data_IF_441436725984
#
_entry.id   IF_441436725984
#
_cell.length_a   1.000
_cell.length_b   1.000
_cell.length_c   1.000
_cell.angle_alpha   90.00
_cell.angle_beta   90.00
_cell.angle_gamma   90.00
#
_symmetry.space_group_name_H-M   'P 1'
#
loop_
_entity.id
_entity.type
_entity.pdbx_description
1 polymer ?
#
# COMPACT_ATOMS: atom_id res chain seq x y z
N UNK A 1 17.08 8.98 -27.59
CA UNK A 1 17.31 8.00 -26.64
C UNK A 1 16.25 7.31 -26.44
N UNK A 2 16.68 5.92 -26.77
CA UNK A 2 15.38 5.22 -26.97
C UNK A 2 14.61 4.99 -24.90
N UNK A 3 13.50 5.29 -25.28
CA UNK A 3 12.40 5.38 -23.94
C UNK A 3 13.10 3.97 -22.89
N UNK A 4 12.94 4.73 -21.51
CA UNK A 4 13.22 3.54 -20.54
C UNK A 4 12.00 2.56 -20.75
N UNK A 5 12.26 1.36 -20.53
CA UNK A 5 11.52 0.27 -20.33
C UNK A 5 11.00 -0.06 -18.57
N UNK A 6 9.79 0.61 -18.41
CA UNK A 6 8.92 0.97 -17.35
C UNK A 6 9.32 -0.09 -16.22
N UNK A 7 9.41 -0.13 -15.00
CA UNK A 7 9.11 -1.17 -14.09
C UNK A 7 10.91 -1.01 -13.10
N UNK A 8 10.83 -1.97 -12.67
CA UNK A 8 12.38 -1.92 -12.25
C UNK A 8 14.03 -1.79 -12.59
N UNK A 9 14.09 -1.53 -13.94
CA UNK A 9 14.82 -1.31 -14.61
C UNK A 9 14.89 0.18 -14.67
N UNK A 10 14.07 0.80 -14.78
CA UNK A 10 14.03 2.14 -15.04
C UNK A 10 14.12 2.98 -13.47
N UNK A 11 13.47 1.91 -12.76
CA UNK A 11 14.41 2.92 -10.97
C UNK A 11 15.40 2.62 -11.12
N UNK A 12 16.50 1.76 -11.95
CA UNK A 12 18.24 1.47 -11.46
C UNK A 12 18.62 2.45 -12.50
N UNK A 13 17.85 2.65 -14.00
CA UNK A 13 18.25 3.71 -14.64
C UNK A 13 18.34 5.02 -14.08
N UNK A 14 17.00 5.32 -13.38
CA UNK A 14 17.07 6.68 -12.60
C UNK A 14 17.92 7.05 -11.57
N UNK A 15 18.26 5.83 -10.45
CA UNK A 15 18.87 5.80 -9.81
C UNK A 15 21.01 6.44 -10.39
N UNK A 16 20.86 5.57 -11.17
CA UNK A 16 22.39 6.28 -12.03
C UNK A 16 22.22 7.30 -12.56
N UNK A 17 21.11 7.76 -13.43
CA UNK A 17 21.46 9.19 -14.26
C UNK A 17 20.47 10.24 -13.81
N UNK A 18 19.77 10.13 -12.65
CA UNK A 18 18.85 10.98 -12.71
C UNK A 18 17.31 11.59 -13.69
N UNK A 19 17.91 10.45 -14.49
CA UNK A 19 16.27 10.94 -15.34
C UNK A 19 15.10 10.91 -15.50
N UNK A 20 14.48 12.10 -15.37
CA UNK A 20 12.87 11.90 -15.41
C UNK A 20 11.88 11.42 -15.89
N UNK A 21 12.41 10.61 -17.03
CA UNK A 21 11.92 9.97 -17.84
C UNK A 21 11.89 8.91 -17.32
N UNK A 22 13.02 8.06 -16.88
CA UNK A 22 13.10 6.87 -15.81
C UNK A 22 12.43 6.76 -14.55
N UNK A 23 11.94 8.20 -14.34
CA UNK A 23 11.26 8.30 -12.89
C UNK A 23 9.76 8.03 -12.81
N UNK A 24 9.37 8.61 -13.85
CA UNK A 24 7.76 8.65 -14.34
C UNK A 24 7.47 7.49 -15.28
N UNK A 25 8.22 6.69 -15.76
CA UNK A 25 8.50 5.73 -16.66
C UNK A 25 7.10 4.45 -16.20
N UNK A 26 6.86 4.61 -14.55
CA UNK A 26 5.92 3.60 -13.97
C UNK A 26 4.00 3.65 -14.37
N UNK A 27 4.16 5.51 -14.79
CA UNK A 27 2.50 5.62 -14.71
C UNK A 27 2.39 4.76 -15.99
N UNK A 28 2.81 4.26 -16.93
CA UNK A 28 2.42 3.34 -18.31
C UNK A 28 2.19 1.91 -17.57
N UNK A 29 2.71 1.27 -16.20
CA UNK A 29 2.27 0.19 -16.45
C UNK A 29 0.72 -0.02 -15.94
N UNK A 30 0.36 -1.50 -16.28
CA UNK A 30 -0.90 -2.01 -15.53
C UNK A 30 -0.87 -1.70 -14.14
N UNK A 31 -2.15 -1.62 -13.83
CA UNK A 31 -1.77 -1.44 -12.06
C UNK A 31 -1.99 -2.09 -11.11
N UNK A 32 -1.81 -3.89 -11.43
CA UNK A 32 -0.93 -4.53 -10.87
C UNK A 32 0.46 -4.69 -10.51
N UNK A 33 1.34 -3.81 -11.78
CA UNK A 33 2.54 -3.75 -12.19
C UNK A 33 3.14 -2.82 -11.40
N UNK A 34 2.16 -1.08 -11.44
CA UNK A 34 2.17 -0.18 -10.77
C UNK A 34 2.41 -0.57 -8.81
N UNK A 35 1.67 -1.62 -8.59
CA UNK A 35 1.59 -1.65 -7.22
C UNK A 35 3.21 -2.48 -6.83
N UNK A 36 3.70 -3.48 -7.63
CA UNK A 36 4.57 -4.21 -7.93
C UNK A 36 6.37 -3.37 -7.79
N UNK A 37 5.35 -1.96 -8.42
CA UNK A 37 6.75 -1.04 -8.64
C UNK A 37 7.19 -0.27 -7.51
N UNK A 38 6.01 0.01 -7.12
CA UNK A 38 5.65 0.94 -5.89
C UNK A 38 6.26 0.23 -4.62
N UNK A 39 6.24 -0.90 -4.37
CA UNK A 39 6.48 -2.06 -3.46
C UNK A 39 8.61 -2.05 -3.54
N UNK A 40 8.69 -2.25 -5.15
CA UNK A 40 10.08 -2.04 -4.85
C UNK A 40 11.08 -1.13 -4.78
N UNK A 41 9.87 0.44 -4.76
CA UNK A 41 10.75 1.18 -4.98
C UNK A 41 10.31 1.86 -3.32
N UNK A 42 9.75 1.49 -2.18
CA UNK A 42 9.63 1.44 -0.79
C UNK A 42 10.95 0.51 -0.09
N UNK A 43 10.90 -0.41 -0.73
CA UNK A 43 12.48 -1.43 -0.34
C UNK A 43 13.59 -0.73 -0.42
N UNK A 44 13.75 0.06 -1.98
CA UNK A 44 14.85 0.69 -2.02
C UNK A 44 15.28 1.95 -1.54
N UNK A 45 13.84 2.37 -0.97
CA UNK A 45 14.06 3.50 -0.46
C UNK A 45 14.66 3.82 1.29
N UNK A 46 13.94 2.13 1.55
CA UNK A 46 14.07 1.83 3.11
C UNK A 46 15.41 1.16 2.75
N UNK A 47 16.47 0.58 2.14
CA UNK A 47 17.67 0.35 1.72
C UNK A 47 18.51 1.75 1.87
N UNK A 48 17.76 2.77 0.96
CA UNK A 48 19.13 3.93 0.79
C UNK A 48 19.00 4.19 2.01
N UNK A 49 18.17 4.51 2.97
CA UNK A 49 17.93 5.21 4.31
C UNK A 49 18.85 4.51 5.71
N UNK A 50 18.84 3.50 5.32
CA UNK A 50 19.56 2.49 6.03
C UNK A 50 21.24 2.32 6.01
N UNK A 51 21.20 2.92 4.81
CA UNK A 51 23.13 2.70 4.17
C UNK A 51 23.27 4.17 4.28
N UNK A 52 22.87 5.29 4.57
CA UNK A 52 22.87 6.53 5.01
C UNK A 52 23.11 6.89 5.93
N UNK A 53 21.69 6.60 6.93
CA UNK A 53 21.61 7.07 8.38
C UNK A 53 21.82 5.95 9.04
N UNK A 54 21.37 4.82 8.69
CA UNK A 54 21.66 3.80 10.23
C UNK A 54 20.36 3.46 10.38
N UNK A 55 19.99 2.17 11.16
CA UNK A 55 19.08 1.79 11.56
C UNK A 55 17.77 2.75 12.38
N UNK A 56 18.43 4.07 13.00
CA UNK A 56 18.07 5.03 14.03
C UNK A 56 18.59 6.47 14.01
N UNK A 57 18.42 7.19 12.77
CA UNK A 57 18.83 8.47 12.53
C UNK A 57 18.25 9.32 13.71
N UNK A 58 19.57 10.01 14.01
CA UNK A 58 18.65 11.26 15.02
C UNK A 58 18.07 12.43 14.14
N UNK A 59 17.15 13.42 15.21
CA UNK A 59 16.63 14.21 14.50
C UNK A 59 17.19 14.94 13.45
N UNK A 60 18.44 15.76 14.00
CA UNK A 60 19.70 15.89 13.17
C UNK A 60 19.98 15.54 11.68
N UNK A 61 20.45 14.23 11.48
CA UNK A 61 20.51 13.60 10.35
C UNK A 61 19.87 13.80 9.46
N UNK A 62 18.05 13.80 10.06
CA UNK A 62 16.98 13.62 9.06
C UNK A 62 16.89 14.96 8.49
N UNK A 63 17.45 15.88 9.26
CA UNK A 63 16.72 17.25 9.39
C UNK A 63 17.95 17.57 7.83
N UNK A 64 18.96 17.72 8.21
CA UNK A 64 20.54 17.92 7.01
C UNK A 64 19.70 17.01 5.94
N UNK A 65 19.46 15.84 5.55
CA UNK A 65 19.01 14.98 4.80
C UNK A 65 17.59 15.82 4.02
N UNK A 66 16.96 16.18 4.59
CA UNK A 66 15.48 17.16 4.11
C UNK A 66 15.93 18.77 3.64
N UNK A 67 17.28 19.06 4.49
CA UNK A 67 17.65 20.67 3.80
C UNK A 67 18.21 20.32 2.68
N UNK A 68 18.97 19.38 2.39
CA UNK A 68 20.23 19.14 1.04
C UNK A 68 19.18 18.73 0.08
N UNK A 69 17.81 17.81 0.44
CA UNK A 69 16.94 17.58 -0.51
C UNK A 69 16.00 18.53 -0.74
N UNK A 70 15.81 19.69 -0.18
CA UNK A 70 15.20 20.84 -0.21
C UNK A 70 15.57 21.63 -0.81
N UNK A 71 16.98 21.44 -0.91
CA UNK A 71 17.86 22.77 -1.46
C UNK A 71 18.05 22.32 -3.43
N UNK A 72 18.23 21.05 -3.54
CA UNK A 72 18.00 20.63 -4.91
C UNK A 72 16.64 20.55 -5.40
N UNK A 73 15.82 21.01 -4.82
CA UNK A 73 14.68 19.92 -5.05
C UNK A 73 13.36 20.76 -4.07
N UNK A 74 13.41 22.54 -4.35
CA UNK A 74 12.59 23.45 -3.59
C UNK A 74 10.54 23.20 -3.86
N UNK A 75 10.51 23.28 -4.96
CA UNK A 75 9.15 22.77 -5.08
C UNK A 75 9.07 20.86 -4.45
N UNK A 76 9.83 20.36 -4.20
CA UNK A 76 9.17 18.92 -3.23
C UNK A 76 9.57 19.21 -1.81
N UNK A 77 10.18 20.48 -1.55
CA UNK A 77 10.83 20.21 0.03
C UNK A 77 9.56 19.40 1.26
N UNK A 78 8.49 20.07 1.09
CA UNK A 78 7.60 19.30 2.30
C UNK A 78 6.78 17.93 1.92
N UNK A 79 6.87 17.89 0.74
CA UNK A 79 6.62 16.45 0.47
C UNK A 79 7.40 15.49 1.06
N UNK A 80 8.86 15.62 0.35
CA UNK A 80 10.50 15.18 1.02
C UNK A 80 10.26 14.90 2.92
N UNK A 81 10.21 16.19 3.53
CA UNK A 81 10.57 16.35 4.61
C UNK A 81 9.48 15.43 5.31
N UNK A 82 8.11 15.72 5.00
CA UNK A 82 6.84 14.51 5.53
C UNK A 82 7.32 13.28 5.49
N UNK A 83 7.49 12.64 4.31
CA UNK A 83 8.01 11.34 3.74
C UNK A 83 9.13 10.94 4.90
N UNK A 84 9.96 11.86 5.35
CA UNK A 84 11.63 11.81 6.20
C UNK A 84 11.21 11.73 7.32
N UNK A 85 10.11 12.31 8.10
CA UNK A 85 9.98 12.35 8.88
C UNK A 85 8.39 11.12 9.56
N UNK A 86 7.95 10.77 8.79
CA UNK A 86 6.81 9.88 9.09
C UNK A 86 8.00 8.49 8.74
N UNK A 87 9.11 8.36 8.04
CA UNK A 87 9.65 7.26 8.25
C UNK A 87 10.76 7.07 9.35
N UNK A 88 11.19 8.34 9.96
CA UNK A 88 11.84 7.99 11.64
C UNK A 88 10.86 7.77 12.68
N UNK A 89 9.84 8.24 12.62
CA UNK A 89 8.76 8.53 13.62
C UNK A 89 7.76 7.14 13.79
N UNK A 90 7.85 6.13 12.61
CA UNK A 90 6.94 5.03 12.41
C UNK A 90 5.47 5.58 12.39
N UNK A 91 5.10 6.71 11.85
CA UNK A 91 3.94 6.92 11.76
C UNK A 91 4.21 7.31 9.84
N UNK A 92 2.72 7.52 9.58
CA UNK A 92 2.52 7.85 8.19
C UNK A 92 2.32 9.14 8.08
N UNK A 93 3.12 9.37 6.63
CA UNK A 93 2.94 11.19 6.33
C UNK A 93 1.14 11.57 5.83
N UNK A 94 1.04 12.81 6.92
CA UNK A 94 0.17 13.09 7.03
C UNK A 94 -0.31 13.51 5.29
N UNK A 95 -1.62 13.75 4.82
CA UNK A 95 -2.11 14.69 4.06
C UNK A 95 -1.41 14.50 2.49
N UNK A 96 -0.49 13.69 2.26
CA UNK A 96 0.24 13.51 1.48
C UNK A 96 -0.77 12.82 0.47
N UNK A 97 -0.52 12.65 -1.06
CA UNK A 97 -1.13 11.95 -2.05
C UNK A 97 0.03 10.86 -2.44
N UNK A 98 -0.74 9.68 -3.16
CA UNK A 98 0.26 8.76 -2.76
C UNK A 98 1.41 9.06 -4.06
N UNK A 99 0.97 9.48 -5.09
CA UNK A 99 1.84 9.98 -5.77
C UNK A 99 3.21 10.52 -5.31
N UNK A 100 3.25 11.56 -4.52
CA UNK A 100 3.70 12.57 -4.15
C UNK A 100 4.81 11.94 -3.34
N UNK A 101 4.45 10.89 -2.19
CA UNK A 101 5.42 9.87 -1.71
C UNK A 101 6.42 9.19 -2.39
N UNK A 102 5.73 8.80 -3.61
CA UNK A 102 6.75 8.30 -4.66
C UNK A 102 7.68 9.01 -5.03
N UNK A 103 7.04 10.08 -5.61
CA UNK A 103 8.32 11.01 -6.24
C UNK A 103 8.32 11.44 -4.81
N UNK A 104 8.64 11.84 -3.75
CA UNK A 104 9.37 12.36 -2.58
C UNK A 104 11.06 10.89 -2.50
N UNK A 105 10.09 9.88 -2.38
CA UNK A 105 11.23 8.54 -2.23
C UNK A 105 12.22 8.77 -3.23
N UNK A 106 11.81 8.81 -4.47
CA UNK A 106 12.74 8.81 -5.78
C UNK A 106 12.90 9.66 -5.68
N UNK A 107 13.33 11.29 -5.02
CA UNK A 107 14.27 12.26 -4.86
C UNK A 107 15.28 11.80 -4.01
N UNK A 108 14.66 11.64 -2.75
CA UNK A 108 15.73 10.79 -1.81
C UNK A 108 16.74 9.91 -2.19
N UNK A 109 15.98 9.11 -2.18
CA UNK A 109 17.15 7.95 -3.07
C UNK A 109 17.89 8.25 -4.23
N UNK A 110 17.82 8.78 -4.98
CA UNK A 110 18.37 9.73 -5.58
C UNK A 110 19.69 10.37 -5.15
N UNK A 111 18.93 11.64 -4.27
CA UNK A 111 20.25 12.40 -3.58
C UNK A 111 21.06 11.20 -2.35
N UNK A 112 20.69 10.18 -1.97
CA UNK A 112 21.48 9.87 -1.43
C UNK A 112 22.31 9.03 -1.83
N UNK A 113 21.94 8.10 -3.51
CA UNK A 113 22.94 8.11 -4.65
C UNK A 113 24.20 8.59 -4.98
N UNK A 114 23.67 9.95 -5.34
CA UNK A 114 25.08 11.16 -5.35
C UNK A 114 25.60 10.81 -4.63
N UNK A 115 25.61 11.14 -2.77
CA UNK A 115 26.61 10.76 -1.46
C UNK A 115 27.01 9.21 -1.78
N UNK A 116 26.58 8.21 -2.06
CA UNK A 116 26.81 7.14 -2.13
C UNK A 116 27.53 6.37 -3.49
N UNK A 117 28.67 6.66 -4.39
CA UNK A 117 29.02 5.76 -5.58
C UNK A 117 28.79 4.76 -5.38
N UNK A 118 29.40 4.19 -4.17
CA UNK A 118 28.74 2.59 -4.23
C UNK A 118 27.50 2.10 -4.39
N UNK A 119 26.66 2.76 -3.88
CA UNK A 119 25.62 2.71 -4.14
C UNK A 119 24.50 2.39 -5.26
N UNK A 120 24.54 3.68 -6.14
CA UNK A 120 24.94 4.10 -7.59
C UNK A 120 25.28 3.13 -8.35
N UNK A 121 26.28 3.08 -8.09
CA UNK A 121 27.18 1.41 -9.29
C UNK A 121 26.16 0.32 -8.86
N UNK A 122 25.92 -0.03 -7.71
CA UNK A 122 24.84 -1.42 -7.50
C UNK A 122 23.58 -1.36 -7.51
N UNK A 123 23.20 -0.29 -8.17
CA UNK A 123 21.88 0.16 -8.27
C UNK A 123 20.66 -0.89 -9.07
N UNK A 124 21.06 -1.11 -9.83
CA UNK A 124 20.49 -2.43 -10.55
C UNK A 124 20.84 -3.80 -9.91
N UNK A 125 21.69 -4.57 -9.22
CA UNK A 125 21.90 -5.25 -8.00
C UNK A 125 20.96 -5.09 -6.93
N UNK A 126 20.65 -3.38 -6.76
CA UNK A 126 19.78 -3.36 -5.14
C UNK A 126 18.67 -3.51 -5.80
N UNK A 127 18.19 -2.91 -7.07
CA UNK A 127 16.67 -2.73 -7.20
C UNK A 127 16.17 -4.37 -7.94
N UNK A 128 16.81 -4.61 -8.16
CA UNK A 128 16.73 -6.26 -8.78
C UNK A 128 16.50 -7.32 -7.60
N UNK A 129 17.34 -7.10 -6.86
CA UNK A 129 17.17 -7.48 -5.12
C UNK A 129 15.95 -7.09 -4.49
N UNK A 130 15.84 -5.98 -4.70
CA UNK A 130 14.42 -5.21 -3.93
C UNK A 130 13.24 -5.77 -5.17
N UNK A 131 13.17 -6.06 -6.16
CA UNK A 131 12.06 -6.77 -6.92
C UNK A 131 11.92 -8.02 -6.42
N UNK A 132 12.56 -8.79 -6.57
CA UNK A 132 12.89 -10.32 -6.43
C UNK A 132 12.47 -11.15 -5.51
N UNK A 133 12.34 -10.03 -3.99
CA UNK A 133 11.80 -9.96 -3.05
C UNK A 133 10.31 -10.48 -3.04
N UNK A 134 9.68 -10.43 -4.06
CA UNK A 134 8.31 -10.90 -4.41
C UNK A 134 8.53 -12.16 -5.13
N UNK A 135 9.26 -12.49 -5.72
CA UNK A 135 9.72 -14.00 -6.78
C UNK A 135 10.52 -15.16 -6.02
N UNK A 136 10.50 -14.71 -4.51
CA UNK A 136 11.48 -16.15 -3.98
C UNK A 136 10.73 -16.95 -3.41
N UNK A 137 10.20 -17.93 -4.41
CA UNK A 137 9.74 -19.25 -3.96
C UNK A 137 8.86 -19.77 -5.16
N UNK A 138 9.99 -20.01 -6.16
CA UNK A 138 9.53 -20.59 -6.88
C UNK A 138 9.87 -19.93 -8.56
N UNK A 139 10.75 -20.23 -9.02
CA UNK A 139 10.92 -19.70 -10.50
C UNK A 139 11.84 -20.36 -11.29
N UNK A 140 11.25 -21.53 -11.65
CA UNK A 140 11.61 -22.65 -12.64
C UNK A 140 11.18 -23.11 -12.85
N UNK A 141 9.28 -23.41 -13.88
CA UNK A 141 8.74 -24.20 -14.85
C UNK A 141 7.81 -23.09 -15.05
N UNK A 142 7.94 -22.74 -16.45
CA UNK A 142 6.51 -21.74 -17.07
C UNK A 142 5.46 -23.28 -17.21
N UNK A 143 4.62 -22.94 -16.39
CA UNK A 143 2.97 -23.29 -15.51
C UNK A 143 1.90 -22.87 -15.07
N UNK A 144 0.97 -22.29 -15.31
CA UNK A 144 -0.15 -21.41 -14.77
C UNK A 144 0.05 -21.00 -13.82
N UNK A 145 -0.75 -19.53 -13.62
CA UNK A 145 -0.58 -18.83 -12.42
C UNK A 145 -1.11 -19.66 -10.89
N UNK A 146 -0.48 -19.81 -10.16
CA UNK A 146 -1.03 -20.52 -9.13
C UNK A 146 -1.63 -19.87 -8.22
N UNK A 147 -2.89 -20.61 -7.66
CA UNK A 147 -3.46 -19.80 -7.13
C UNK A 147 -2.88 -19.11 -5.60
N UNK A 148 -3.21 -17.68 -5.96
CA UNK A 148 -3.01 -17.03 -4.58
C UNK A 148 -3.40 -17.36 -3.49
N UNK A 149 -2.41 -17.33 -2.12
CA UNK A 149 -3.13 -17.55 -1.29
C UNK A 149 -4.30 -16.94 -0.60
N UNK A 150 -5.09 -17.20 -0.69
CA UNK A 150 -6.40 -16.36 0.05
C UNK A 150 -6.49 -16.80 1.34
N UNK A 151 -7.02 -15.47 2.35
CA UNK A 151 -6.72 -15.16 4.03
C UNK A 151 -8.51 -15.01 4.45
N UNK A 152 -8.85 -15.82 4.72
CA UNK A 152 -10.79 -15.95 5.16
C UNK A 152 -10.71 -16.13 6.47
N UNK A 153 -11.26 -15.07 7.34
CA UNK A 153 -11.49 -14.86 8.70
C UNK A 153 -12.93 -14.01 8.97
N UNK A 154 -13.51 -14.49 10.07
CA UNK A 154 -15.04 -14.33 10.36
C UNK A 154 -14.59 -12.93 11.68
N UNK A 155 -15.75 -11.80 11.92
CA UNK A 155 -15.70 -11.55 13.00
C UNK A 155 -16.23 -12.36 14.31
N UNK A 156 -15.34 -12.03 15.22
CA UNK A 156 -15.82 -12.98 16.86
C UNK A 156 -17.78 -13.42 16.97
N UNK A 157 -18.35 -12.88 16.38
CA UNK A 157 -19.97 -12.86 16.46
C UNK A 157 -20.03 -14.14 15.07
N UNK A 158 -19.46 -13.98 14.10
CA UNK A 158 -19.55 -14.56 13.35
C UNK A 158 -20.49 -14.38 12.60
N UNK A 159 -21.05 -12.59 11.98
CA UNK A 159 -21.91 -12.10 11.26
C UNK A 159 -21.52 -12.00 9.96
N UNK A 160 -19.71 -11.94 9.98
CA UNK A 160 -19.43 -11.35 8.68
C UNK A 160 -18.24 -12.60 8.47
N UNK A 161 -18.14 -13.06 7.58
CA UNK A 161 -16.58 -13.19 6.82
C UNK A 161 -16.07 -12.68 5.62
N UNK A 162 -14.65 -12.34 5.82
CA UNK A 162 -13.84 -11.63 4.77
C UNK A 162 -12.53 -12.54 4.42
N UNK A 163 -12.24 -12.56 2.91
CA UNK A 163 -11.70 -13.57 2.47
C UNK A 163 -10.60 -12.07 1.94
N UNK A 164 -9.64 -11.78 1.89
CA UNK A 164 -8.20 -10.77 1.24
C UNK A 164 -6.95 -12.20 0.43
N UNK A 165 -6.54 -11.61 -0.63
CA UNK A 165 -5.60 -12.44 -1.17
C UNK A 165 -4.44 -11.28 -0.01
N UNK A 166 -3.31 -11.98 -0.73
CA UNK A 166 -1.80 -11.94 -0.24
C UNK A 166 -1.51 -10.13 -0.57
N UNK A 167 -2.05 -9.87 -1.71
CA UNK A 167 -1.61 -8.12 -2.10
C UNK A 167 -2.81 -7.16 -1.05
N UNK A 168 -3.80 -7.94 -0.15
CA UNK A 168 -4.50 -6.96 0.10
C UNK A 168 -6.04 -6.91 -0.20
N UNK A 169 -6.14 -6.90 -1.39
CA UNK A 169 -7.13 -7.07 -1.91
C UNK A 169 -8.62 -7.88 -1.55
N UNK A 170 -9.59 -7.15 -1.69
CA UNK A 170 -10.85 -8.21 -1.26
C UNK A 170 -11.30 -8.78 -2.26
N UNK A 171 -11.31 -9.96 -1.95
CA UNK A 171 -11.70 -11.29 -2.78
C UNK A 171 -13.06 -11.75 -2.88
N UNK A 172 -13.40 -11.97 -1.34
CA UNK A 172 -14.81 -12.56 -0.77
C UNK A 172 -15.13 -11.86 0.01
N UNK A 173 -16.29 -11.56 0.19
CA UNK A 173 -17.26 -11.35 1.68
C UNK A 173 -18.86 -11.69 1.54
N UNK A 174 -18.74 -12.51 2.42
CA UNK A 174 -20.32 -13.00 3.36
C UNK A 174 -20.66 -12.75 4.50
N UNK A 175 -21.65 -12.25 4.73
CA UNK A 175 -22.50 -12.03 5.74
C UNK A 175 -23.50 -13.32 6.01
N UNK A 176 -23.58 -13.65 7.22
CA UNK A 176 -24.25 -14.82 7.87
C UNK A 176 -25.55 -14.65 7.78
N UNK A 177 -26.17 -15.62 8.30
CA UNK A 177 -27.58 -15.88 8.53
C UNK A 177 -28.09 -14.91 10.26
N UNK A 178 -28.91 -13.95 10.12
CA UNK A 178 -29.46 -13.42 11.12
C UNK A 178 -28.68 -12.12 11.16
N UNK A 179 -27.42 -11.53 10.35
CA UNK A 179 -27.40 -10.45 10.04
C UNK A 179 -28.32 -9.56 10.08
N UNK A 180 -29.56 -9.91 9.12
CA UNK A 180 -30.80 -9.57 8.85
C UNK A 180 -31.13 -8.28 10.01
N UNK A 181 -31.46 -9.06 11.12
CA UNK A 181 -31.42 -8.31 12.71
C UNK A 181 -30.44 -7.52 13.36
N UNK A 182 -29.38 -7.20 12.69
CA UNK A 182 -27.99 -6.68 13.00
C UNK A 182 -28.68 -4.58 12.63
N UNK A 183 -28.37 -3.79 13.03
CA UNK A 183 -28.29 -2.24 12.29
C UNK A 183 -26.93 -2.27 11.77
N UNK A 184 -27.21 -1.24 10.53
CA UNK A 184 -25.72 -1.10 9.80
C UNK A 184 -24.59 -1.02 10.49
N UNK A 185 -24.47 -0.29 11.70
CA UNK A 185 -23.66 0.26 12.44
C UNK A 185 -22.54 -1.37 13.25
N UNK A 186 -23.81 -2.31 13.37
CA UNK A 186 -23.15 -3.55 14.18
C UNK A 186 -22.49 -4.07 12.64
N UNK A 187 -23.44 -4.59 11.68
CA UNK A 187 -22.64 -4.58 10.68
C UNK A 187 -20.96 -4.13 10.13
N UNK A 188 -21.04 -3.02 9.95
CA UNK A 188 -19.90 -2.46 9.75
C UNK A 188 -18.75 -2.72 10.58
N UNK A 189 -19.24 -2.83 12.01
CA UNK A 189 -18.49 -3.40 12.41
C UNK A 189 -17.72 -4.42 12.06
N UNK A 190 -18.16 -5.74 11.88
CA UNK A 190 -18.51 -7.23 12.37
C UNK A 190 -17.35 -7.11 10.81
N UNK A 191 -17.94 -6.68 9.38
CA UNK A 191 -16.98 -6.80 8.66
C UNK A 191 -15.73 -6.46 8.72
N UNK A 192 -15.32 -5.21 9.09
CA UNK A 192 -14.01 -4.49 9.85
C UNK A 192 -13.26 -5.27 10.77
N UNK A 193 -13.84 -5.61 11.72
CA UNK A 193 -13.11 -6.87 12.44
C UNK A 193 -12.56 -7.92 11.47
N UNK A 194 -13.42 -8.89 11.19
CA UNK A 194 -13.87 -9.92 10.34
C UNK A 194 -12.16 -9.43 9.20
N UNK A 195 -12.13 -8.33 8.79
CA UNK A 195 -10.97 -8.02 7.83
C UNK A 195 -9.90 -7.65 8.41
N UNK A 196 -9.62 -6.98 9.76
CA UNK A 196 -8.72 -7.11 10.69
C UNK A 196 -8.02 -8.60 10.89
N UNK A 197 -8.86 -9.61 11.27
CA UNK A 197 -8.20 -10.82 11.27
C UNK A 197 -7.97 -11.52 10.72
N UNK A 198 -8.79 -11.62 8.84
CA UNK A 198 -7.76 -11.81 7.57
C UNK A 198 -6.80 -11.10 7.29
N UNK A 199 -6.43 -10.20 7.89
CA UNK A 199 -5.34 -9.07 7.76
C UNK A 199 -4.16 -9.89 8.66
N UNK A 200 -4.59 -10.20 10.15
CA UNK A 200 -3.33 -10.61 10.85
C UNK A 200 -2.73 -11.93 9.98
N UNK A 201 -3.95 -12.83 9.58
CA UNK A 201 -3.66 -14.37 8.89
C UNK A 201 -2.79 -13.60 7.40
N UNK A 202 -3.04 -13.00 6.97
CA UNK A 202 -2.32 -12.56 5.82
C UNK A 202 -0.94 -12.01 6.13
N UNK A 203 -0.41 -11.47 6.97
CA UNK A 203 0.58 -10.74 7.48
C UNK A 203 1.30 -11.78 8.35
N UNK A 204 0.81 -13.04 8.74
CA UNK A 204 1.60 -13.81 9.72
C UNK A 204 2.34 -14.55 8.68
N UNK A 205 1.44 -14.78 7.51
CA UNK A 205 1.90 -15.70 6.20
C UNK A 205 2.88 -14.85 5.61
N UNK A 206 2.89 -13.46 5.21
CA UNK A 206 3.80 -12.47 4.97
C UNK A 206 5.07 -12.99 5.46
N UNK A 207 5.09 -12.73 7.11
CA UNK A 207 6.34 -12.65 7.85
C UNK A 207 6.96 -14.18 7.63
N UNK A 208 6.69 -14.92 7.11
CA UNK A 208 6.94 -16.66 7.00
C UNK A 208 7.34 -16.30 5.55
N UNK A 209 6.71 -15.87 4.62
CA UNK A 209 7.43 -15.94 3.40
C UNK A 209 8.59 -14.91 3.42
N UNK A 210 8.99 -14.03 4.28
CA UNK A 210 10.18 -12.71 4.08
C UNK A 210 9.34 -11.57 3.50
N UNK A 211 7.91 -11.74 3.32
CA UNK A 211 7.14 -10.13 2.67
C UNK A 211 6.95 -9.39 3.24
N UNK A 212 7.08 -9.48 4.88
CA UNK A 212 7.11 -8.44 5.67
C UNK A 212 7.15 -6.99 5.53
N UNK A 213 8.35 -6.86 4.49
CA UNK A 213 8.81 -5.27 4.61
C UNK A 213 8.27 -4.68 3.60
N UNK A 214 7.68 -5.43 2.74
CA UNK A 214 6.36 -4.78 1.65
C UNK A 214 4.95 -4.29 2.17
N UNK A 215 4.60 -4.82 3.61
CA UNK A 215 3.12 -4.73 4.06
C UNK A 215 3.49 -4.37 5.28
N UNK A 216 3.08 -2.80 5.11
CA UNK A 216 2.66 -1.63 6.26
C UNK A 216 2.20 -3.00 7.70
N UNK A 217 2.60 -2.84 8.83
CA UNK A 217 2.21 -3.60 10.36
C UNK A 217 0.51 -3.32 10.39
N UNK A 218 0.00 -4.22 10.84
CA UNK A 218 -1.33 -3.89 11.15
C UNK A 218 -1.14 -3.18 12.42
N UNK A 219 -1.41 -2.07 11.86
CA UNK A 219 -1.97 -0.55 12.77
C UNK A 219 -2.82 -1.27 13.96
N UNK A 220 -2.37 -1.15 15.14
CA UNK A 220 -3.50 -1.35 16.33
C UNK A 220 -4.16 -0.27 16.16
N UNK A 221 -5.65 -0.84 16.47
CA UNK A 221 -6.80 0.26 16.23
C UNK A 221 -6.47 1.73 17.35
N UNK A 222 -5.43 2.18 17.51
CA UNK A 222 -5.14 3.60 18.38
C UNK A 222 -3.86 4.05 17.91
N UNK A 223 -4.41 4.86 16.73
CA UNK A 223 -3.90 5.85 16.61
C UNK A 223 -4.10 6.99 15.49
N UNK A 224 -4.81 8.02 16.19
CA UNK A 224 -5.36 8.97 15.47
C UNK A 224 -3.86 9.52 14.88
N UNK A 225 -3.94 10.15 13.70
CA UNK A 225 -2.82 10.94 12.80
C UNK A 225 -2.89 10.48 11.73
N UNK A 226 -3.11 9.90 10.86
CA UNK A 226 -2.66 9.28 9.37
C UNK A 226 -3.70 9.33 8.35
N UNK A 227 -3.83 10.80 7.78
CA UNK A 227 -5.06 11.15 7.56
C UNK A 227 -4.96 11.07 5.64
N UNK A 228 -4.63 10.01 4.86
CA UNK A 228 -4.70 9.66 3.26
C UNK A 228 -6.16 8.51 3.23
N UNK A 229 -7.35 8.66 3.11
CA UNK A 229 -8.43 7.61 3.37
C UNK A 229 -9.07 8.32 1.90
N UNK A 230 -9.17 6.64 1.31
CA UNK A 230 -9.84 6.80 0.03
C UNK A 230 -11.21 6.38 0.51
N UNK A 231 -12.06 6.90 -0.11
CA UNK A 231 -13.87 6.61 0.73
C UNK A 231 -14.17 6.46 -1.17
N UNK A 232 -14.91 5.39 -1.04
CA UNK A 232 -15.95 5.17 -2.18
C UNK A 232 -17.46 4.95 -1.60
N UNK A 233 -18.35 5.24 -2.40
CA UNK A 233 -20.30 4.67 -2.11
C UNK A 233 -19.79 3.68 -3.01
N UNK A 234 -20.55 2.89 -2.66
CA UNK A 234 -21.64 1.53 -3.62
C UNK A 234 -22.52 2.61 -4.96
N UNK A 235 -22.51 1.88 -5.62
CA UNK A 235 -23.50 2.19 -6.95
C UNK A 235 -25.02 3.06 -6.11
N UNK A 236 -25.46 1.99 -5.63
CA UNK A 236 -26.55 2.75 -4.99
C UNK A 236 -26.63 3.91 -4.09
N UNK A 237 -25.39 4.15 -3.61
CA UNK A 237 -25.21 5.41 -2.84
C UNK A 237 -25.71 4.20 -0.98
N UNK A 238 -26.14 3.03 -1.03
CA UNK A 238 -26.30 2.37 -0.01
C UNK A 238 -25.28 2.48 1.21
N UNK A 239 -24.13 2.21 0.85
CA UNK A 239 -22.69 2.30 1.79
C UNK A 239 -21.71 2.92 1.14
N UNK A 240 -21.05 3.11 2.10
CA UNK A 240 -19.51 3.88 2.14
C UNK A 240 -18.37 3.12 2.50
N UNK A 241 -17.45 2.68 1.82
CA UNK A 241 -15.99 2.07 2.53
C UNK A 241 -14.94 3.19 2.50
N UNK A 242 -14.21 3.19 3.24
CA UNK A 242 -13.32 4.01 3.99
C UNK A 242 -11.65 3.20 4.00
N UNK A 243 -10.37 3.31 2.83
CA UNK A 243 -9.80 2.47 3.15
C UNK A 243 -8.49 3.50 3.47
N UNK A 244 -6.87 3.06 4.03
CA UNK A 244 -5.98 3.45 3.94
C UNK A 244 -5.47 3.70 2.71
N UNK A 245 -4.19 4.77 3.01
CA UNK A 245 -2.69 4.06 1.62
C UNK A 245 -2.57 2.93 1.26
N UNK A 246 -3.04 1.88 2.11
CA UNK A 246 -2.66 0.68 1.26
C UNK A 246 -3.79 -0.53 1.02
N UNK A 247 -5.08 0.10 1.11
CA UNK A 247 -6.37 -0.62 0.48
C UNK A 247 -6.98 -1.29 1.69
N UNK A 248 -6.42 -1.43 3.16
CA UNK A 248 -7.12 -1.48 4.20
C UNK A 248 -8.45 -1.24 4.72
N UNK A 249 -9.27 -1.90 4.68
CA UNK A 249 -10.78 -1.31 5.19
C UNK A 249 -10.50 -0.92 6.67
N UNK A 250 -10.60 1.01 7.00
CA UNK A 250 -10.83 0.90 7.94
C UNK A 250 -12.50 1.79 8.70
N UNK A 251 -13.09 1.55 7.85
CA UNK A 251 -14.15 2.46 8.24
C UNK A 251 -15.38 1.56 7.21
N UNK A 252 -16.79 1.29 7.54
CA UNK A 252 -17.83 0.96 6.64
C UNK A 252 -18.90 1.65 6.94
N UNK A 253 -19.93 2.50 6.41
CA UNK A 253 -20.40 3.52 6.82
C UNK A 253 -21.96 3.06 6.33
N UNK A 254 -22.84 3.11 6.94
CA UNK A 254 -24.54 2.66 5.48
C UNK A 254 -24.78 4.17 5.70
N UNK A 255 -25.53 4.58 4.79
CA UNK A 255 -26.21 6.08 4.74
C UNK A 255 -27.50 5.77 4.51
N UNK A 256 -28.51 4.76 4.61
CA UNK A 256 -29.85 4.56 5.25
C UNK A 256 -29.71 2.89 6.17
N UNK A 257 -30.90 3.24 6.56
CA UNK A 257 -31.65 2.58 7.38
C UNK A 257 -32.20 0.50 6.87
N UNK A 258 -32.93 1.10 6.21
CA UNK A 258 -33.04 0.12 5.15
C UNK A 258 -31.69 -0.67 4.33
N UNK A 259 -31.53 -2.20 4.73
CA UNK A 259 -30.08 -2.05 4.69
C UNK A 259 -30.37 -3.33 3.32
N UNK A 260 -31.27 -3.97 3.31
CA UNK A 260 -31.45 -5.55 3.05
C UNK A 260 -32.82 -4.80 2.01
N UNK A 261 -32.59 -4.84 0.50
CA UNK A 261 -33.40 -5.14 -0.26
C UNK A 261 -33.61 -6.05 -0.86
N UNK A 262 -34.91 -6.13 -2.30
CA UNK A 262 -35.25 -7.66 -2.64
C UNK A 262 -34.00 -8.46 -3.06
N UNK A 263 -32.85 -8.23 -3.12
CA UNK A 263 -31.93 -9.33 -2.81
C UNK A 263 -31.25 -9.79 -1.53
N UNK A 264 -31.63 -9.18 -0.33
CA UNK A 264 -31.26 -9.64 0.83
C UNK A 264 -30.16 -9.14 1.03
N UNK A 265 -29.64 -10.10 1.66
CA UNK A 265 -28.33 -10.55 2.04
C UNK A 265 -27.25 -10.20 1.23
N UNK A 266 -27.71 -11.19 0.02
CA UNK A 266 -26.49 -10.87 -1.46
C UNK A 266 -26.41 -9.85 -2.18
N UNK A 267 -27.38 -9.02 -2.08
CA UNK A 267 -27.08 -7.68 -2.18
C UNK A 267 -26.16 -6.61 -1.71
N UNK A 268 -26.85 -6.96 -0.09
CA UNK A 268 -25.70 -6.23 0.63
C UNK A 268 -24.40 -6.20 0.60
N UNK A 269 -24.04 -7.72 0.22
CA UNK A 269 -22.80 -8.56 0.23
C UNK A 269 -21.97 -7.66 -0.86
N UNK A 270 -22.43 -7.80 -1.92
CA UNK A 270 -22.72 -6.93 -3.24
C UNK A 270 -22.02 -5.81 -3.40
N UNK A 271 -22.86 -4.36 -2.91
CA UNK A 271 -22.91 -3.40 -2.48
C UNK A 271 -21.50 -3.15 -1.53
N UNK A 272 -21.34 -3.77 -0.65
CA UNK A 272 -19.94 -3.29 0.34
C UNK A 272 -18.92 -3.77 -0.18
N UNK A 273 -18.54 -5.42 -1.09
CA UNK A 273 -17.71 -5.59 -1.78
C UNK A 273 -17.40 -4.25 -2.91
N UNK A 274 -18.37 -3.88 -3.63
CA UNK A 274 -18.32 -2.59 -4.75
C UNK A 274 -17.56 -1.50 -4.47
N UNK A 275 -18.23 -0.98 -2.98
CA UNK A 275 -17.87 0.24 -2.23
C UNK A 275 -16.06 0.48 -1.95
N UNK A 276 -15.90 -1.03 -0.74
CA UNK A 276 -14.68 -1.67 -0.96
C UNK A 276 -13.14 -1.48 -1.83
N UNK A 277 -13.67 -2.02 -3.10
CA UNK A 277 -13.53 -2.10 -4.59
C UNK A 277 -13.06 -1.01 -4.90
N UNK A 278 -13.86 -0.22 -5.10
CA UNK A 278 -13.93 0.87 -5.95
C UNK A 278 -12.64 1.68 -4.72
N UNK A 279 -12.88 2.29 -3.30
CA UNK A 279 -12.46 2.54 -2.35
C UNK A 279 -10.77 1.96 -2.80
N UNK A 280 -10.61 0.67 -2.84
CA UNK A 280 -8.96 0.15 -3.12
C UNK A 280 -8.61 0.58 -4.74
N UNK A 281 -9.63 0.76 -6.08
CA UNK A 281 -9.05 1.07 -7.08
C UNK A 281 -8.75 2.60 -7.01
N UNK A 282 -9.48 3.59 -6.34
CA UNK A 282 -9.25 4.92 -6.41
C UNK A 282 -7.80 5.45 -5.29
N UNK A 283 -7.68 4.06 -4.42
CA UNK A 283 -6.55 4.01 -3.55
C UNK A 283 -5.13 3.44 -4.13
N UNK A 284 -5.63 2.72 -5.27
CA UNK A 284 -4.50 2.51 -6.82
C UNK A 284 -4.95 3.46 -7.70
N UNK A 285 -5.45 4.26 -8.22
CA UNK A 285 -5.46 5.00 -9.27
C UNK A 285 -4.97 6.47 -8.71
N UNK A 286 -5.22 6.90 -7.30
CA UNK A 286 -3.95 8.21 -7.03
C UNK A 286 -2.89 7.43 -6.92
N UNK A 287 -2.27 6.85 -7.65
CA UNK A 287 -1.19 6.80 -8.10
C UNK A 287 -0.02 6.90 -8.97
#
# INVERSE_FOLDING_TARGET
MPRPVPGPAALASYIQTGDRDARVAYRRLPDDERLAYRDTVNRVYDLALAHHLGRHPSDDELEDLIEQVAARHPQYAGGVSRVLRSSAQGGPPGGIKPRQILTAQHLVIREIAKMHPGFRARAERTVEKASRTLVGAGAAEQERPAPQPEFTARDAESAAAVTLRLDGTLRALELMRGVERMGGKSIGTAVVRAWVAAEKQRWARAKELGLHDSFPQIGTGANAGGSYRCEAYSDSGLCRATVDRYGRLRTLTFMRTSLFGDEGRRGLEAEIREAIGEAQNDANAAW
#
